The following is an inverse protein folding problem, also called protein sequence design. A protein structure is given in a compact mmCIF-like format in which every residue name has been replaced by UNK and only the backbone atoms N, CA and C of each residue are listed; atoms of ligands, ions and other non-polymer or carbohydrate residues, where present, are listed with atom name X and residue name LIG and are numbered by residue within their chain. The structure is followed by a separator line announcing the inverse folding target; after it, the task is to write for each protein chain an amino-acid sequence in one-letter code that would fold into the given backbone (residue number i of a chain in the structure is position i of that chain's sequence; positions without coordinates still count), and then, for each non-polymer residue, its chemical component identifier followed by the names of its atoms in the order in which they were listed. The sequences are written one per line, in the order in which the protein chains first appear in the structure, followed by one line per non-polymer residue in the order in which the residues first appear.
data_IF_610140221855
#
_entry.id   IF_610140221855
#
_cell.length_a   1.000
_cell.length_b   1.000
_cell.length_c   1.000
_cell.angle_alpha   90.00
_cell.angle_beta   90.00
_cell.angle_gamma   90.00
#
_symmetry.space_group_name_H-M   'P 1'
#
loop_
_entity.id
_entity.type
_entity.pdbx_description
1 polymer ?
#
# COMPACT_ATOMS: atom_id res chain seq x y z
N UNK A 1 9.37 4.58 15.94
CA UNK A 1 10.97 4.12 16.59
C UNK A 1 11.85 5.32 16.40
N UNK A 2 12.28 5.99 17.21
CA UNK A 2 13.08 6.75 17.23
C UNK A 2 14.33 6.25 16.90
N UNK A 3 14.83 6.67 16.08
CA UNK A 3 16.28 6.31 15.36
C UNK A 3 17.59 7.44 16.26
N UNK A 4 17.91 6.66 17.48
CA UNK A 4 18.79 7.38 17.80
C UNK A 4 20.34 7.57 16.83
N UNK A 5 20.77 8.91 16.96
CA UNK A 5 21.86 9.26 16.06
C UNK A 5 22.75 7.83 16.62
N UNK A 6 23.29 7.07 15.38
CA UNK A 6 24.44 6.48 15.40
C UNK A 6 25.59 7.21 16.10
N UNK A 7 26.27 6.62 16.98
CA UNK A 7 27.13 6.87 17.43
C UNK A 7 28.65 7.27 16.48
N UNK A 8 29.22 8.29 16.98
CA UNK A 8 29.98 7.80 15.24
C UNK A 8 31.11 6.99 15.41
N UNK A 9 31.12 6.37 16.86
CA UNK A 9 32.34 4.92 17.11
C UNK A 9 32.13 4.07 16.21
N UNK A 10 30.49 3.88 15.98
CA UNK A 10 29.62 2.50 15.88
C UNK A 10 29.75 2.42 13.97
N UNK A 11 29.39 4.24 13.22
CA UNK A 11 30.02 4.33 12.00
C UNK A 11 31.69 3.60 11.42
N UNK A 12 32.15 4.69 12.55
CA UNK A 12 33.66 4.21 12.15
C UNK A 12 33.95 2.73 12.41
N UNK A 13 33.36 1.54 13.29
CA UNK A 13 34.24 0.38 13.37
C UNK A 13 32.97 -0.36 12.08
N UNK A 14 32.02 -0.11 11.50
CA UNK A 14 31.48 -0.66 10.32
C UNK A 14 31.94 -0.35 8.90
N UNK A 15 32.33 1.05 9.07
CA UNK A 15 33.64 1.46 7.98
C UNK A 15 34.78 0.54 8.10
N UNK A 16 34.87 0.84 9.09
CA UNK A 16 36.83 -0.01 9.01
C UNK A 16 36.55 -1.58 9.03
N UNK A 17 35.30 -1.95 9.07
CA UNK A 17 35.22 -3.66 9.26
C UNK A 17 35.06 -3.88 7.47
N UNK A 18 33.83 -3.26 6.75
CA UNK A 18 34.27 -2.87 5.40
C UNK A 18 35.41 -2.95 4.34
N UNK A 19 35.59 -1.71 4.51
CA UNK A 19 37.36 -1.74 4.13
C UNK A 19 38.06 -2.72 4.26
N UNK A 20 38.43 -3.45 5.38
CA UNK A 20 39.25 -4.34 5.43
C UNK A 20 38.64 -6.16 5.30
N UNK A 21 37.35 -6.37 4.22
CA UNK A 21 36.48 -6.90 3.65
C UNK A 21 36.23 -8.15 4.33
N UNK A 22 35.91 -7.51 5.80
CA UNK A 22 34.83 -8.57 6.37
C UNK A 22 33.32 -7.97 6.37
N UNK A 23 32.53 -8.26 4.72
CA UNK A 23 31.42 -7.55 4.82
C UNK A 23 30.34 -8.64 5.64
N UNK A 24 29.90 -7.62 6.23
CA UNK A 24 28.68 -7.75 7.03
C UNK A 24 27.11 -7.94 6.15
N UNK A 25 26.35 -8.36 5.27
CA UNK A 25 25.10 -7.42 5.42
C UNK A 25 24.42 -6.76 6.26
N UNK A 26 23.94 -7.11 7.27
CA UNK A 26 23.32 -6.72 8.37
C UNK A 26 23.96 -4.87 8.45
N UNK A 27 25.30 -4.89 8.46
CA UNK A 27 26.28 -3.46 8.81
C UNK A 27 26.22 -2.78 7.38
N UNK A 28 26.30 -3.67 6.25
CA UNK A 28 25.67 -2.88 4.78
C UNK A 28 24.36 -2.36 4.79
N UNK A 29 23.69 -2.73 5.64
CA UNK A 29 22.14 -2.26 5.68
C UNK A 29 21.64 -0.90 6.65
N UNK A 30 22.62 -0.78 7.73
CA UNK A 30 22.43 -0.19 8.68
C UNK A 30 23.40 0.92 8.09
N UNK A 31 24.32 1.17 6.90
CA UNK A 31 25.33 2.55 6.88
C UNK A 31 24.40 2.93 5.47
N UNK A 32 23.23 2.19 4.80
CA UNK A 32 22.07 2.16 3.90
C UNK A 32 21.46 3.30 4.61
N UNK A 33 21.17 3.19 5.71
CA UNK A 33 19.90 3.60 6.52
C UNK A 33 20.55 5.27 6.88
N UNK A 34 22.18 4.96 6.70
CA UNK A 34 22.79 6.86 7.35
C UNK A 34 23.47 7.32 6.44
N UNK A 35 23.36 6.96 5.47
CA UNK A 35 24.20 7.05 3.73
C UNK A 35 23.17 7.71 3.00
N UNK A 36 23.00 8.51 2.10
CA UNK A 36 22.22 8.95 0.98
C UNK A 36 23.37 9.27 -0.09
N UNK A 37 23.39 8.52 -1.35
CA UNK A 37 24.21 9.55 -2.43
C UNK A 37 23.41 10.30 -3.24
N UNK A 38 23.51 11.37 -3.36
CA UNK A 38 23.73 12.48 -3.97
C UNK A 38 24.38 13.32 -5.46
N UNK A 39 24.49 12.53 -6.64
CA UNK A 39 25.22 12.48 -7.62
C UNK A 39 26.62 12.38 -7.37
N UNK A 40 27.31 13.19 -6.84
CA UNK A 40 28.81 12.50 -6.51
C UNK A 40 29.38 12.91 -5.54
N UNK A 41 28.13 13.51 -4.52
CA UNK A 41 28.21 13.67 -3.10
C UNK A 41 28.04 12.73 -2.15
N UNK A 42 28.25 12.62 -1.06
CA UNK A 42 27.90 11.30 -0.07
C UNK A 42 27.09 12.34 0.42
N UNK A 43 25.87 11.76 1.36
CA UNK A 43 25.05 12.86 2.74
C UNK A 43 25.04 12.32 3.55
N UNK A 44 25.13 12.35 4.73
CA UNK A 44 24.89 12.11 5.90
C UNK A 44 23.62 12.55 5.99
N UNK A 45 22.32 11.54 6.33
CA UNK A 45 21.11 11.60 6.70
C UNK A 45 20.71 11.04 8.03
N UNK A 46 20.11 11.84 8.70
CA UNK A 46 18.94 11.51 9.82
C UNK A 46 17.62 11.29 9.22
N UNK A 47 16.72 10.18 10.14
CA UNK A 47 15.84 9.81 9.52
C UNK A 47 14.61 10.48 10.91
N UNK A 48 14.30 11.48 10.83
CA UNK A 48 13.80 12.03 12.09
C UNK A 48 12.02 11.45 11.86
N UNK A 49 11.29 10.70 11.17
CA UNK A 49 10.31 9.55 11.24
C UNK A 49 9.30 10.79 10.34
N UNK A 50 9.89 12.13 9.91
CA UNK A 50 9.05 13.17 9.02
C UNK A 50 9.69 13.40 7.59
N UNK A 51 10.78 13.71 7.49
CA UNK A 51 12.49 14.09 7.02
C UNK A 51 13.43 13.33 7.10
N UNK A 52 14.38 13.54 6.31
CA UNK A 52 15.41 13.44 5.84
C UNK A 52 16.34 14.79 6.21
N UNK A 53 17.20 14.77 7.33
CA UNK A 53 18.05 16.00 7.40
C UNK A 53 19.50 15.59 7.23
N UNK A 54 20.16 16.83 5.91
CA UNK A 54 21.22 16.39 5.39
C UNK A 54 21.92 16.97 6.46
N UNK A 55 23.34 16.10 7.20
CA UNK A 55 24.05 16.48 8.58
C UNK A 55 25.51 16.41 8.04
N UNK A 56 25.48 16.52 6.53
CA UNK A 56 27.10 16.48 6.34
C UNK A 56 27.00 16.43 4.75
N UNK A 57 28.33 16.81 3.91
CA UNK A 57 28.35 16.39 2.77
C UNK A 57 30.04 15.68 2.91
N UNK A 58 29.99 15.01 1.45
CA UNK A 58 31.32 14.56 1.23
C UNK A 58 31.60 14.74 0.07
N UNK A 59 33.05 15.56 -0.78
CA UNK A 59 32.98 15.85 -1.23
C UNK A 59 34.51 15.27 -2.18
N UNK A 60 34.39 14.37 -3.09
CA UNK A 60 35.41 13.64 -3.58
C UNK A 60 36.24 12.43 -2.77
N UNK A 61 35.45 11.89 -1.81
CA UNK A 61 35.61 10.54 -1.80
C UNK A 61 35.98 10.63 -0.10
N UNK A 62 36.47 11.79 0.28
CA UNK A 62 37.17 12.01 1.34
C UNK A 62 35.75 12.13 2.50
N UNK A 63 35.30 10.85 3.72
CA UNK A 63 34.83 10.66 4.99
C UNK A 63 35.59 11.28 5.92
N UNK A 64 35.29 12.81 6.78
CA UNK A 64 35.52 12.66 7.76
C UNK A 64 34.80 12.87 8.90
N UNK A 65 35.35 11.75 9.99
CA UNK A 65 34.70 11.51 11.24
C UNK A 65 35.58 11.69 12.63
N UNK A 66 35.35 12.73 13.13
CA UNK A 66 35.94 13.47 14.31
C UNK A 66 37.57 13.50 13.79
N UNK A 67 38.70 13.14 13.98
CA UNK A 67 39.93 12.66 14.02
C UNK A 67 40.31 11.87 12.79
N UNK A 68 39.41 10.99 12.56
CA UNK A 68 39.80 10.02 11.15
C UNK A 68 39.53 10.19 9.97
N UNK A 69 40.08 9.98 8.79
CA UNK A 69 39.90 10.38 7.47
C UNK A 69 39.97 8.94 6.88
N UNK A 70 38.88 9.09 6.12
CA UNK A 70 38.45 7.38 5.56
C UNK A 70 38.51 8.13 4.00
N UNK A 71 39.31 7.29 2.83
CA UNK A 71 39.38 7.46 1.68
C UNK A 71 38.55 6.11 0.95
N UNK A 72 37.12 6.60 0.31
CA UNK A 72 36.67 5.87 -0.53
C UNK A 72 36.82 6.18 -1.91
N UNK A 73 36.90 4.86 -2.58
CA UNK A 73 36.29 4.94 -4.10
C UNK A 73 34.73 5.48 -3.99
N UNK A 74 34.08 6.36 -4.08
CA UNK A 74 32.93 6.86 -4.84
C UNK A 74 32.27 5.44 -5.59
N UNK A 75 33.42 4.93 -6.64
CA UNK A 75 32.45 4.19 -7.23
C UNK A 75 32.21 2.56 -6.51
N UNK A 76 33.52 2.14 -5.70
CA UNK A 76 33.08 0.95 -5.42
C UNK A 76 32.08 1.56 -3.78
N UNK A 77 32.31 2.10 -3.28
CA UNK A 77 30.93 3.15 -2.33
C UNK A 77 29.80 2.80 -2.74
N UNK A 78 29.53 3.20 -4.15
CA UNK A 78 28.20 2.99 -4.51
C UNK A 78 27.96 1.95 -5.07
N UNK A 79 28.89 0.94 -5.54
CA UNK A 79 28.24 -0.38 -5.71
C UNK A 79 28.14 -1.21 -4.27
N UNK A 80 28.72 -0.47 -3.52
CA UNK A 80 28.17 -1.85 -2.04
C UNK A 80 26.78 -0.77 -1.81
N UNK A 81 26.56 0.33 -1.60
CA UNK A 81 26.06 1.06 -1.35
C UNK A 81 24.20 0.57 -2.46
N UNK A 82 24.49 0.42 -3.95
CA UNK A 82 23.51 -0.57 -4.64
C UNK A 82 23.25 -1.94 -3.91
N UNK A 83 21.61 -2.15 -4.05
CA UNK A 83 21.10 -3.14 -3.40
C UNK A 83 21.90 -4.27 -4.18
N UNK A 84 22.98 -5.31 -2.96
CA UNK A 84 22.82 -6.29 -3.57
C UNK A 84 22.14 -7.11 -4.61
N UNK A 85 22.08 -7.66 -5.94
CA UNK A 85 21.41 -7.93 -6.68
C UNK A 85 20.60 -9.28 -6.21
N UNK A 86 20.35 -9.67 -5.14
CA UNK A 86 18.66 -10.87 -4.37
C UNK A 86 17.94 -9.79 -3.68
N UNK A 87 17.33 -9.01 -4.22
CA UNK A 87 16.17 -8.80 -3.57
C UNK A 87 15.35 -10.21 -3.77
N UNK A 88 15.05 -10.53 -2.12
CA UNK A 88 14.23 -11.63 -2.17
C UNK A 88 13.55 -12.08 -3.55
N UNK A 89 13.18 -12.67 -3.54
CA UNK A 89 12.43 -13.72 -4.94
C UNK A 89 11.12 -13.88 -4.55
N UNK A 90 10.24 -12.59 -4.36
CA UNK A 90 9.04 -12.48 -3.56
C UNK A 90 8.34 -12.96 -5.03
N UNK A 91 7.78 -14.11 -4.92
CA UNK A 91 6.13 -13.60 -5.88
C UNK A 91 5.53 -13.65 -5.53
N UNK A 92 5.26 -11.99 -5.36
CA UNK A 92 4.32 -11.02 -5.03
C UNK A 92 2.82 -11.64 -5.62
N UNK A 93 2.42 -12.00 -6.44
CA UNK A 93 1.36 -12.77 -6.85
C UNK A 93 1.00 -13.96 -6.52
N UNK A 94 1.89 -14.67 -6.31
CA UNK A 94 1.30 -16.20 -5.82
C UNK A 94 1.17 -15.89 -4.20
N UNK A 95 1.78 -14.85 -3.48
CA UNK A 95 1.73 -14.84 -2.18
C UNK A 95 0.11 -13.72 -1.86
N UNK A 96 0.06 -13.08 -2.70
CA UNK A 96 -1.22 -12.18 -3.01
C UNK A 96 -2.63 -13.11 -2.80
N UNK A 97 -2.19 -14.00 -3.76
CA UNK A 97 -3.43 -15.04 -4.16
C UNK A 97 -3.48 -16.08 -2.92
N UNK A 98 -2.37 -16.43 -1.98
CA UNK A 98 -2.64 -17.17 -0.97
C UNK A 98 -3.33 -16.70 0.33
N UNK A 99 -2.98 -15.26 -0.09
CA UNK A 99 -3.51 -14.67 1.50
C UNK A 99 -5.12 -14.09 1.24
N UNK A 100 -5.17 -13.31 0.09
CA UNK A 100 -6.31 -13.69 -0.32
C UNK A 100 -7.52 -14.99 0.27
N UNK A 101 -6.92 -16.01 -0.68
CA UNK A 101 -7.85 -17.30 -0.27
C UNK A 101 -8.31 -17.67 0.90
N UNK A 102 -7.17 -17.23 1.60
CA UNK A 102 -7.37 -16.93 3.34
C UNK A 102 -8.51 -16.60 3.72
N UNK A 103 -8.40 -15.07 3.50
CA UNK A 103 -9.33 -13.58 3.66
C UNK A 103 -10.78 -13.92 3.03
N UNK A 104 -11.02 -14.46 1.85
CA UNK A 104 -12.21 -15.14 1.28
C UNK A 104 -12.49 -15.93 2.05
N UNK A 105 -12.14 -17.12 2.59
CA UNK A 105 -13.01 -18.43 3.63
C UNK A 105 -13.27 -17.66 4.90
N UNK A 106 -12.47 -16.34 5.29
CA UNK A 106 -12.87 -16.56 6.34
C UNK A 106 -14.27 -15.30 6.39
N UNK A 107 -14.19 -14.65 5.06
CA UNK A 107 -15.39 -13.60 4.56
C UNK A 107 -16.98 -14.45 4.44
N UNK A 108 -16.96 -16.03 3.96
CA UNK A 108 -17.56 -16.69 3.57
C UNK A 108 -18.71 -17.01 4.71
N UNK A 109 -19.80 -16.80 4.72
CA UNK A 109 -21.00 -17.40 5.40
C UNK A 109 -20.74 -19.08 5.98
N UNK A 110 -20.51 -19.04 7.00
CA UNK A 110 -20.89 -20.88 7.05
C UNK A 110 -22.20 -21.47 7.14
N UNK A 111 -22.89 -20.52 7.20
CA UNK A 111 -24.47 -21.40 6.41
C UNK A 111 -24.26 -21.48 5.15
N UNK A 112 -23.51 -20.66 4.07
CA UNK A 112 -23.42 -21.61 2.56
C UNK A 112 -22.43 -22.36 2.86
N UNK A 113 -21.38 -22.88 3.68
CA UNK A 113 -20.51 -24.05 3.76
C UNK A 113 -21.20 -25.04 4.35
N UNK A 114 -21.91 -25.20 5.40
CA UNK A 114 -22.51 -26.37 5.98
C UNK A 114 -23.13 -27.39 5.25
N UNK A 115 -23.77 -27.10 3.75
CA UNK A 115 -24.41 -28.27 3.24
C UNK A 115 -23.72 -29.15 2.21
N UNK A 116 -22.48 -28.68 2.08
CA UNK A 116 -21.80 -29.67 0.96
C UNK A 116 -21.86 -28.71 -0.60
N UNK A 117 -22.54 -27.61 -0.46
CA UNK A 117 -23.08 -26.31 -1.63
C UNK A 117 -22.01 -25.66 -1.67
N UNK A 118 -21.13 -25.39 -2.37
CA UNK A 118 -19.82 -24.59 -2.64
C UNK A 118 -20.78 -23.60 -3.21
N UNK A 119 -21.56 -22.49 -2.69
CA UNK A 119 -22.05 -21.42 -3.77
C UNK A 119 -20.73 -21.07 -4.08
N UNK A 120 -20.41 -21.04 -5.46
CA UNK A 120 -18.95 -20.40 -6.36
C UNK A 120 -20.47 -19.33 -5.83
N UNK A 121 -19.14 -18.26 -5.30
CA UNK A 121 -19.46 -16.64 -5.61
C UNK A 121 -20.19 -16.30 -6.86
N UNK A 122 -19.56 -16.57 -8.02
CA UNK A 122 -19.65 -16.34 -9.54
C UNK A 122 -21.29 -16.60 -9.60
N UNK A 123 -22.26 -17.20 -9.43
CA UNK A 123 -23.58 -17.44 -8.99
C UNK A 123 -24.53 -16.17 -8.55
N UNK A 124 -24.11 -15.35 -7.99
CA UNK A 124 -24.55 -14.03 -7.42
C UNK A 124 -24.85 -12.95 -8.26
N UNK A 125 -25.73 -13.01 -9.04
CA UNK A 125 -26.22 -11.96 -10.05
C UNK A 125 -26.35 -10.27 -9.31
N UNK A 126 -25.68 -9.78 -9.18
CA UNK A 126 -25.70 -7.86 -8.38
C UNK A 126 -26.02 -7.06 -9.26
N UNK A 127 -27.03 -6.29 -10.22
CA UNK A 127 -26.74 -5.64 -11.07
C UNK A 127 -25.79 -4.38 -10.63
N UNK A 128 -25.22 -3.52 -11.09
CA UNK A 128 -24.35 -2.86 -10.98
C UNK A 128 -25.11 -1.32 -12.08
N UNK A 129 -25.46 0.05 -10.92
CA UNK A 129 -25.35 1.08 -11.61
C UNK A 129 -24.15 1.87 -11.12
N UNK A 130 -23.44 2.32 -12.50
CA UNK A 130 -22.68 3.68 -12.34
C UNK A 130 -22.83 4.78 -11.68
N UNK A 131 -22.93 5.71 -10.92
CA UNK A 131 -23.43 6.96 -10.11
C UNK A 131 -21.82 7.80 -10.80
N UNK A 132 -22.13 8.76 -11.68
CA UNK A 132 -20.87 9.27 -11.26
C UNK A 132 -21.25 10.66 -10.30
N UNK A 133 -20.36 11.11 -9.23
CA UNK A 133 -20.53 11.84 -8.19
C UNK A 133 -20.30 13.41 -9.14
N UNK A 134 -21.54 14.12 -9.23
CA UNK A 134 -22.13 15.44 -9.77
C UNK A 134 -20.92 16.04 -7.93
N UNK A 135 -20.57 17.25 -8.56
CA UNK A 135 -19.99 18.05 -7.59
C UNK A 135 -21.25 18.54 -6.67
N UNK A 136 -21.83 18.00 -5.65
CA UNK A 136 -22.74 19.19 -5.35
C UNK A 136 -22.04 20.45 -4.86
N UNK A 137 -22.34 21.30 -5.84
CA UNK A 137 -21.86 22.72 -5.03
C UNK A 137 -22.36 23.03 -3.79
N UNK A 138 -21.73 23.49 -2.83
CA UNK A 138 -21.98 24.25 -1.69
C UNK A 138 -22.75 25.67 -2.18
N UNK A 139 -24.45 25.37 -2.50
CA UNK A 139 -25.14 26.58 -2.33
C UNK A 139 -24.69 27.12 -1.39
N UNK A 140 -24.83 28.57 -0.94
CA UNK A 140 -25.04 28.99 0.34
C UNK A 140 -26.16 28.35 1.13
N UNK A 141 -25.98 29.04 2.56
CA UNK A 141 -26.70 28.83 3.60
C UNK A 141 -28.26 29.68 2.49
N UNK A 142 -29.75 29.39 3.69
CA UNK A 142 -31.04 29.62 2.76
C UNK A 142 -31.56 28.62 1.98
N UNK A 143 -31.91 27.56 1.77
CA UNK A 143 -32.86 26.58 0.83
C UNK A 143 -34.14 26.72 2.20
N UNK A 144 -35.65 27.27 1.48
CA UNK A 144 -36.52 27.11 2.63
C UNK A 144 -36.95 25.80 3.15
N UNK A 145 -37.94 25.52 3.94
CA UNK A 145 -38.16 24.30 4.03
C UNK A 145 -38.84 23.28 3.44
N UNK A 146 -40.11 24.32 2.14
CA UNK A 146 -40.34 23.91 1.54
C UNK A 146 -39.60 23.43 0.10
N UNK A 147 -38.49 24.13 0.03
CA UNK A 147 -37.26 23.35 -1.24
C UNK A 147 -36.41 22.27 -0.93
N UNK A 148 -36.72 21.58 0.60
CA UNK A 148 -36.10 20.58 0.91
C UNK A 148 -35.97 19.28 0.15
N UNK A 149 -36.97 19.08 -0.62
CA UNK A 149 -36.56 17.73 -1.67
C UNK A 149 -36.14 17.96 -2.81
N UNK A 150 -35.29 18.95 -3.19
CA UNK A 150 -34.30 19.57 -3.97
C UNK A 150 -33.02 18.83 -3.44
N UNK A 151 -32.90 18.86 -1.84
CA UNK A 151 -31.31 18.33 -1.31
C UNK A 151 -31.45 16.90 -2.10
N UNK A 152 -32.18 16.25 -2.27
CA UNK A 152 -32.38 14.95 -2.96
C UNK A 152 -32.24 15.04 -4.23
N UNK A 153 -31.78 15.39 -5.06
CA UNK A 153 -31.53 15.46 -6.55
C UNK A 153 -31.02 13.84 -6.35
N UNK A 154 -31.93 12.61 -6.53
CA UNK A 154 -31.61 11.21 -6.82
C UNK A 154 -30.34 11.20 -7.65
N UNK A 155 -29.09 10.59 -6.89
CA UNK A 155 -28.14 10.07 -7.78
C UNK A 155 -28.18 9.23 -9.24
N UNK A 156 -28.89 10.22 -9.71
CA UNK A 156 -29.09 9.35 -11.36
C UNK A 156 -27.76 8.83 -11.90
N UNK A 157 -28.44 7.35 -11.76
CA UNK A 157 -27.82 6.37 -13.01
C UNK A 157 -27.35 6.32 -13.99
N UNK A 158 -25.34 7.04 -14.35
CA UNK A 158 -25.38 7.41 -15.14
C UNK A 158 -25.09 6.39 -16.66
N UNK A 159 -24.83 5.27 -15.71
CA UNK A 159 -24.75 3.89 -16.92
C UNK A 159 -25.23 2.65 -16.00
N UNK A 160 -25.76 1.28 -16.59
CA UNK A 160 -25.89 0.56 -16.14
C UNK A 160 -24.67 -0.23 -16.42
N UNK A 161 -24.57 -1.60 -15.50
CA UNK A 161 -23.51 -2.23 -16.15
C UNK A 161 -24.13 -3.54 -15.89
N UNK A 162 -23.77 -4.74 -16.80
CA UNK A 162 -23.57 -5.90 -16.28
C UNK A 162 -22.39 -6.22 -15.72
N UNK A 163 -22.05 -7.75 -14.36
CA UNK A 163 -21.34 -7.35 -13.72
C UNK A 163 -19.45 -7.78 -14.36
N UNK A 164 -19.91 -8.85 -15.97
CA UNK A 164 -18.50 -8.75 -16.32
C UNK A 164 -18.02 -7.58 -16.80
N UNK A 165 -19.16 -6.71 -17.82
CA UNK A 165 -19.04 -5.70 -18.35
C UNK A 165 -18.53 -4.51 -17.21
N UNK A 166 -18.71 -4.32 -16.12
CA UNK A 166 -18.45 -3.77 -15.28
C UNK A 166 -16.37 -3.81 -14.86
N UNK A 167 -16.03 -5.51 -14.81
CA UNK A 167 -14.83 -5.73 -14.66
C UNK A 167 -14.13 -5.17 -15.83
N UNK A 168 -14.82 -5.29 -16.97
CA UNK A 168 -13.87 -5.12 -17.95
C UNK A 168 -13.80 -4.03 -18.49
N UNK A 169 -14.62 -3.08 -18.62
CA UNK A 169 -14.95 -1.83 -19.00
C UNK A 169 -14.24 -0.57 -18.14
N UNK A 170 -14.60 -1.20 -16.87
CA UNK A 170 -14.37 0.42 -15.90
C UNK A 170 -12.70 -0.57 -15.15
N UNK A 171 -12.68 -1.81 -15.32
CA UNK A 171 -11.67 -2.10 -14.02
C UNK A 171 -10.28 -2.06 -14.69
N UNK A 172 -10.58 -2.97 -16.47
CA UNK A 172 -9.56 -3.47 -17.39
C UNK A 172 -9.32 -2.22 -18.39
N UNK A 173 -10.59 -1.72 -19.03
CA UNK A 173 -9.91 -0.86 -19.72
C UNK A 173 -10.07 0.71 -19.24
N UNK A 174 -10.23 0.75 -18.15
CA UNK A 174 -9.81 2.58 -17.36
C UNK A 174 -11.32 2.89 -18.11
N UNK A 175 -12.37 2.88 -18.25
CA UNK A 175 -13.37 3.29 -18.90
C UNK A 175 -14.46 3.96 -18.01
N UNK A 176 -13.96 5.04 -16.79
CA UNK A 176 -14.49 5.80 -15.62
C UNK A 176 -14.07 7.43 -16.30
N UNK A 177 -15.03 8.39 -16.35
CA UNK A 177 -14.68 9.50 -16.52
C UNK A 177 -13.46 10.41 -15.74
N UNK A 178 -13.77 10.19 -14.68
CA UNK A 178 -12.89 10.93 -13.91
C UNK A 178 -11.53 10.32 -12.94
N UNK A 179 -11.91 8.56 -13.09
CA UNK A 179 -10.89 7.96 -12.47
C UNK A 179 -9.82 6.81 -12.75
N UNK A 180 -9.96 7.02 -14.61
CA UNK A 180 -9.37 6.05 -15.07
C UNK A 180 -9.62 4.56 -14.74
N UNK A 181 -10.60 4.12 -14.19
CA UNK A 181 -10.60 2.61 -13.42
C UNK A 181 -10.12 2.99 -12.14
N UNK A 182 -9.20 3.77 -11.30
CA UNK A 182 -8.79 3.77 -10.11
C UNK A 182 -9.85 4.42 -9.36
N UNK A 183 -9.70 4.25 -7.81
CA UNK A 183 -10.12 4.87 -6.61
C UNK A 183 -11.93 4.69 -6.85
N UNK A 184 -12.09 3.65 -7.14
CA UNK A 184 -13.91 3.23 -7.28
C UNK A 184 -14.36 3.11 -6.10
N UNK A 185 -15.73 3.49 -5.79
CA UNK A 185 -16.22 3.32 -4.58
C UNK A 185 -17.31 2.62 -4.61
N UNK A 186 -17.89 1.36 -4.41
CA UNK A 186 -19.11 0.37 -4.22
C UNK A 186 -20.18 0.92 -3.06
N UNK A 187 -21.09 1.28 -3.72
CA UNK A 187 -22.29 2.23 -2.63
C UNK A 187 -23.51 0.90 -2.64
N UNK A 188 -24.40 0.86 -2.08
CA UNK A 188 -25.81 0.31 -1.93
C UNK A 188 -25.92 0.29 -0.74
N UNK A 189 -27.20 -0.82 -0.35
CA UNK A 189 -28.06 -0.55 0.92
C UNK A 189 -27.53 -1.88 1.52
N UNK A 190 -27.36 -1.87 3.11
CA UNK A 190 -27.43 -3.23 3.62
C UNK A 190 -27.96 -4.34 2.97
N UNK A 191 -27.46 -5.66 3.07
CA UNK A 191 -27.50 -6.54 2.30
C UNK A 191 -27.09 -6.78 0.92
N UNK A 192 -26.96 -5.31 0.41
CA UNK A 192 -26.95 -5.84 -1.40
C UNK A 192 -25.65 -6.49 -1.78
N UNK A 193 -25.49 -6.90 -1.43
CA UNK A 193 -24.17 -7.76 -2.08
C UNK A 193 -22.41 -7.12 -2.11
N UNK A 194 -22.78 -6.06 -2.02
CA UNK A 194 -21.24 -5.18 -1.98
C UNK A 194 -20.11 -6.49 -1.41
N UNK A 195 -20.00 -6.90 -0.44
CA UNK A 195 -18.52 -7.62 0.26
C UNK A 195 -18.81 -8.75 -0.82
N UNK A 196 -19.90 -9.38 -0.99
CA UNK A 196 -19.82 -10.67 -2.21
C UNK A 196 -19.43 -10.10 -3.68
N UNK A 197 -19.64 -8.70 -4.06
CA UNK A 197 -19.19 -7.79 -5.62
C UNK A 197 -17.73 -7.47 -5.34
N UNK A 198 -17.16 -7.30 -4.32
CA UNK A 198 -15.96 -7.28 -3.53
C UNK A 198 -15.01 -8.36 -4.07
N UNK A 199 -15.66 -9.65 -3.39
CA UNK A 199 -14.62 -10.93 -3.66
C UNK A 199 -15.02 -11.35 -4.82
N UNK A 200 -15.60 -10.72 -5.52
CA UNK A 200 -15.67 -11.19 -7.26
C UNK A 200 -14.60 -10.74 -8.18
N UNK A 201 -14.28 -9.12 -7.61
CA UNK A 201 -13.40 -8.36 -8.09
C UNK A 201 -12.26 -8.70 -7.84
N UNK A 202 -11.84 -9.29 -6.26
CA UNK A 202 -10.67 -9.76 -5.52
C UNK A 202 -10.47 -11.19 -6.67
N UNK A 203 -11.37 -12.00 -6.86
CA UNK A 203 -10.98 -13.35 -8.13
C UNK A 203 -10.54 -12.79 -8.84
N UNK A 204 -11.36 -12.00 -9.92
CA UNK A 204 -11.05 -11.24 -11.46
C UNK A 204 -9.85 -10.99 -11.31
N UNK A 205 -9.28 -9.83 -10.63
CA UNK A 205 -8.36 -9.24 -10.24
C UNK A 205 -6.55 -10.72 -10.76
N UNK A 206 -6.91 -11.30 -9.90
CA UNK A 206 -5.79 -12.55 -9.31
C UNK A 206 -5.62 -13.27 -10.52
N UNK A 207 -7.07 -13.58 -11.15
CA UNK A 207 -6.77 -14.38 -12.39
C UNK A 207 -6.67 -13.64 -13.76
N UNK A 208 -6.82 -12.43 -14.04
CA UNK A 208 -6.54 -12.00 -15.54
C UNK A 208 -5.56 -10.97 -15.50
N UNK A 209 -4.32 -10.62 -14.46
CA UNK A 209 -3.49 -9.89 -14.11
C UNK A 209 -1.99 -10.38 -14.11
N UNK A 210 -1.01 -10.72 -14.98
CA UNK A 210 0.54 -11.01 -14.91
C UNK A 210 0.67 -10.35 -14.10
N UNK A 211 0.57 -10.97 -12.82
CA UNK A 211 1.34 -9.79 -11.63
C UNK A 211 0.68 -8.94 -10.73
N UNK A 212 -0.08 -9.40 -11.11
CA UNK A 212 -0.98 -8.81 -10.69
C UNK A 212 -1.25 -9.16 -9.15
N UNK A 213 -1.17 -7.98 -7.83
CA UNK A 213 -1.47 -8.04 -6.27
C UNK A 213 -2.49 -7.52 -5.64
N UNK A 214 -3.46 -8.33 -5.39
CA UNK A 214 -4.56 -7.86 -4.85
C UNK A 214 -4.33 -8.07 -2.92
N UNK A 215 -4.66 -6.90 -2.63
CA UNK A 215 -4.80 -7.00 -1.09
C UNK A 215 -5.83 -6.88 -0.10
N UNK A 216 -6.67 -7.71 0.19
CA UNK A 216 -8.27 -7.73 1.05
C UNK A 216 -7.58 -6.22 2.13
N UNK A 217 -8.42 -5.74 2.74
CA UNK A 217 -8.00 -4.80 3.82
C UNK A 217 -9.94 -4.99 4.29
N UNK A 218 -9.70 -5.46 5.42
CA UNK A 218 -11.25 -4.81 6.37
C UNK A 218 -10.86 -3.80 6.84
N UNK A 219 -11.84 -2.46 6.68
CA UNK A 219 -11.29 -1.60 7.03
C UNK A 219 -11.57 -1.80 8.93
N UNK A 220 -12.53 -2.24 9.32
CA UNK A 220 -12.83 -2.72 10.69
C UNK A 220 -11.48 -2.94 11.80
N UNK A 221 -10.37 -3.71 10.49
CA UNK A 221 -9.09 -4.07 11.22
C UNK A 221 -8.23 -3.13 11.67
N UNK A 222 -8.09 -2.13 11.00
CA UNK A 222 -7.50 -1.09 10.87
C UNK A 222 -7.77 -0.48 12.19
N UNK A 223 -8.69 -0.17 13.32
CA UNK A 223 -8.89 0.00 14.59
C UNK A 223 -8.55 1.70 14.65
N UNK A 224 -8.25 2.49 13.80
CA UNK A 224 -7.66 3.53 14.19
C UNK A 224 -6.29 4.20 13.94
N UNK A 225 -5.77 2.63 13.22
CA UNK A 225 -4.35 2.86 12.32
C UNK A 225 -4.47 3.42 10.92
N UNK A 226 -3.60 3.97 10.31
CA UNK A 226 -3.16 4.09 8.85
C UNK A 226 -3.33 3.06 8.25
N UNK A 227 -3.86 2.99 6.71
CA UNK A 227 -3.73 2.00 6.15
C UNK A 227 -1.77 1.93 5.65
N UNK A 228 -1.63 2.81 5.49
CA UNK A 228 0.00 2.12 4.84
C UNK A 228 0.66 1.71 6.24
N UNK A 229 0.53 2.17 7.69
CA UNK A 229 0.78 1.17 8.41
C UNK A 229 0.17 -0.28 8.61
N UNK A 230 -1.04 -0.29 8.31
CA UNK A 230 -1.16 -1.36 8.65
C UNK A 230 -0.70 -2.45 7.21
N UNK A 231 -0.32 -1.81 6.21
CA UNK A 231 -0.12 -2.44 4.92
C UNK A 231 1.66 -3.04 5.67
N UNK A 232 2.24 -2.15 5.89
CA UNK A 232 3.87 -2.37 6.62
C UNK A 232 3.95 -3.61 7.66
N UNK A 233 3.03 -3.16 8.30
CA UNK A 233 3.38 -3.93 9.92
C UNK A 233 2.49 -5.15 10.06
N UNK A 234 1.25 -5.05 9.26
CA UNK A 234 0.96 -6.48 9.33
C UNK A 234 0.09 -7.43 8.36
N UNK A 235 0.00 -6.64 7.18
CA UNK A 235 -0.09 -7.49 6.15
C UNK A 235 1.27 -7.67 5.21
N UNK A 236 2.19 -7.17 5.07
CA UNK A 236 3.47 -7.80 4.84
C UNK A 236 4.03 -8.18 5.89
N UNK A 237 4.12 -7.87 7.36
CA UNK A 237 4.84 -8.77 8.27
C UNK A 237 4.10 -10.31 8.52
N UNK A 238 2.73 -10.58 8.04
CA UNK A 238 2.07 -12.00 7.49
C UNK A 238 2.71 -12.62 6.28
N UNK A 239 2.92 -11.72 5.49
CA UNK A 239 3.45 -12.61 4.38
C UNK A 239 5.10 -13.11 4.64
N UNK A 240 5.67 -12.50 4.78
CA UNK A 240 7.23 -12.84 5.56
C UNK A 240 7.43 -14.00 6.84
N UNK A 241 6.32 -13.93 7.47
CA UNK A 241 5.82 -14.68 8.48
C UNK A 241 5.21 -16.39 7.47
N UNK A 242 4.55 -15.87 6.82
CA UNK A 242 3.91 -17.57 5.92
C UNK A 242 5.20 -17.94 5.02
N UNK A 243 6.52 -16.97 5.06
CA UNK A 243 7.60 -17.80 4.31
C UNK A 243 8.60 -17.93 5.04
N UNK A 244 8.24 -18.54 6.50
CA UNK A 244 9.37 -18.79 7.30
C UNK A 244 10.52 -17.32 8.15
N UNK A 245 10.26 -16.28 7.87
CA UNK A 245 10.66 -15.01 8.10
C UNK A 245 10.05 -14.71 9.48
N UNK A 246 11.15 -14.18 10.45
CA UNK A 246 10.34 -13.64 12.20
C UNK A 246 10.19 -12.30 11.40
N UNK A 247 10.41 -11.12 10.96
CA UNK A 247 10.30 -10.06 10.35
C UNK A 247 10.64 -9.71 9.22
N UNK A 248 10.18 -8.52 8.24
CA UNK A 248 10.66 -7.99 7.27
C UNK A 248 11.64 -6.96 7.17
N UNK A 249 12.85 -7.64 6.54
CA UNK A 249 13.58 -6.31 6.07
C UNK A 249 13.41 -5.41 5.52
N UNK A 250 14.67 -4.97 5.37
CA UNK A 250 13.97 -3.25 5.10
C UNK A 250 14.24 -3.06 3.45
N UNK A 251 14.82 -4.39 2.75
CA UNK A 251 15.30 -5.02 1.30
C UNK A 251 13.39 -5.21 0.98
N UNK A 252 12.86 -6.49 2.16
CA UNK A 252 11.39 -6.58 1.79
C UNK A 252 10.21 -5.62 1.35
N UNK A 253 10.63 -4.63 2.42
CA UNK A 253 9.85 -3.21 2.78
C UNK A 253 9.65 -3.13 1.36
N UNK A 254 10.92 -2.32 0.93
CA UNK A 254 11.20 -1.73 -0.42
C UNK A 254 11.06 -2.37 -1.68
N UNK A 255 11.30 -3.56 -1.84
CA UNK A 255 10.55 -4.36 -2.86
C UNK A 255 9.11 -4.61 -2.98
N UNK A 256 7.96 -4.12 -1.47
CA UNK A 256 7.01 -4.33 -1.49
C UNK A 256 6.28 -2.99 -2.23
N UNK A 257 7.04 -1.30 -1.51
CA UNK A 257 6.97 -0.18 -2.07
C UNK A 257 7.28 -0.10 -3.78
N UNK A 258 8.21 -0.95 -3.81
CA UNK A 258 8.27 -0.67 -5.90
C UNK A 258 7.17 -1.82 -6.33
N UNK A 259 6.07 -2.36 -6.04
CA UNK A 259 4.77 -2.36 -6.53
C UNK A 259 3.95 -1.67 -6.45
N UNK A 260 3.81 -1.17 -5.75
CA UNK A 260 3.11 0.01 -5.50
C UNK A 260 3.23 1.17 -6.87
N UNK A 261 4.58 1.72 -6.99
CA UNK A 261 4.74 2.32 -7.88
C UNK A 261 4.82 2.27 -9.07
N UNK A 262 4.94 0.77 -9.42
CA UNK A 262 5.02 -0.22 -10.71
C UNK A 262 3.52 -0.37 -10.98
N UNK A 263 2.68 0.10 -10.21
CA UNK A 263 0.89 0.01 -10.53
C UNK A 263 0.06 -1.16 -10.33
N UNK A 264 0.99 -2.03 -9.99
CA UNK A 264 0.68 -4.00 -9.68
C UNK A 264 -0.61 -3.86 -8.42
N UNK A 265 -0.32 -2.99 -7.34
CA UNK A 265 -1.36 -3.48 -6.32
C UNK A 265 -2.75 -2.85 -6.52
N UNK A 266 -4.03 -3.85 -6.21
CA UNK A 266 -5.25 -3.58 -5.93
C UNK A 266 -5.11 -3.59 -4.93
N UNK A 267 -5.80 -2.38 -3.98
CA UNK A 267 -6.27 -2.64 -2.77
C UNK A 267 -7.85 -2.62 -2.40
N UNK A 268 -8.30 -3.71 -2.08
CA UNK A 268 -9.87 -4.00 -1.98
C UNK A 268 -10.25 -3.43 -0.08
N UNK A 269 -10.93 -2.35 -0.10
CA UNK A 269 -11.29 -1.81 1.06
C UNK A 269 -12.52 -2.25 1.64
N UNK A 270 -12.68 -3.39 2.81
CA UNK A 270 -14.23 -3.79 2.79
C UNK A 270 -14.40 -2.87 4.12
N UNK A 271 -16.27 -2.81 3.91
CA UNK A 271 -16.53 -2.01 5.26
C UNK A 271 -16.14 -0.35 5.81
N UNK A 272 -16.21 0.24 5.16
CA UNK A 272 -15.87 1.77 5.31
C UNK A 272 -16.82 2.09 6.27
N UNK A 273 -18.04 1.69 6.22
CA UNK A 273 -18.92 2.18 7.90
C UNK A 273 -18.21 1.74 9.09
N UNK A 274 -17.47 0.64 9.13
CA UNK A 274 -16.87 0.04 10.19
C UNK A 274 -16.00 0.66 10.54
N UNK A 275 -15.06 1.20 9.88
CA UNK A 275 -14.15 1.65 10.15
C UNK A 275 -14.01 2.54 11.57
N UNK A 276 -12.79 2.98 12.36
CA UNK A 276 -13.00 3.64 13.59
C UNK A 276 -11.95 4.76 12.87
N UNK A 277 -12.85 6.49 13.45
CA UNK A 277 -11.97 7.14 12.43
C UNK A 277 -12.52 7.83 14.07
N UNK A 278 -11.52 8.68 14.04
CA UNK A 278 -11.18 9.66 16.11
C UNK A 278 -12.00 11.09 15.09
N UNK A 279 -12.20 11.21 14.18
CA UNK A 279 -13.32 12.26 13.81
C UNK A 279 -13.29 12.64 12.33
N UNK A 280 -14.63 12.93 12.16
CA UNK A 280 -15.21 13.03 10.90
C UNK A 280 -15.86 12.37 9.76
N UNK A 281 -15.75 11.73 8.56
CA UNK A 281 -16.45 11.29 7.76
C UNK A 281 -15.32 9.81 7.12
N UNK A 282 -15.49 8.61 7.29
CA UNK A 282 -14.63 7.74 7.07
C UNK A 282 -14.12 7.27 5.61
N UNK A 283 -15.34 8.08 4.37
CA UNK A 283 -14.55 7.94 3.39
C UNK A 283 -13.65 9.16 2.70
N UNK A 284 -13.95 10.20 3.76
CA UNK A 284 -12.84 11.25 4.03
C UNK A 284 -11.84 10.81 4.72
N UNK A 285 -11.30 10.24 5.50
CA UNK A 285 -10.41 9.89 5.93
C UNK A 285 -9.75 8.82 5.12
N UNK A 286 -9.99 8.04 4.66
CA UNK A 286 -9.53 6.97 3.64
C UNK A 286 -9.08 7.79 2.32
N UNK A 287 -9.97 8.78 1.47
CA UNK A 287 -9.27 9.42 0.41
C UNK A 287 -7.99 10.08 0.64
N UNK A 288 -8.25 10.73 1.87
CA UNK A 288 -6.77 11.74 2.44
C UNK A 288 -5.70 10.25 2.61
N UNK A 289 -6.09 8.92 3.13
CA UNK A 289 -4.82 8.25 3.19
C UNK A 289 -4.36 7.62 2.01
N UNK A 290 -5.52 7.51 1.08
CA UNK A 290 -4.91 7.08 -0.49
C UNK A 290 -4.36 8.12 -1.29
N UNK A 291 -4.84 9.36 -0.75
CA UNK A 291 -3.99 10.32 -1.11
C UNK A 291 -2.54 10.90 -0.62
N UNK A 292 -2.15 11.01 0.38
CA UNK A 292 -0.75 10.81 0.73
C UNK A 292 -0.06 9.97 0.14
N UNK A 293 -0.35 8.55 0.84
CA UNK A 293 0.52 7.61 0.14
C UNK A 293 0.68 6.95 -1.47
N UNK A 294 -0.30 7.93 -2.51
CA UNK A 294 0.10 7.48 -3.53
C UNK A 294 1.06 8.51 -4.09
#
# INVERSE_FOLDING_TARGET
MNLQMPNPDELIAILDRILNGSRDESEVAQLRQWLKVSGTTLQFVSQDGKFNTNIGQVQGGEIHIGDRHYQFDVEALRELLQPTTHAPNIDWHAVSQAMLEEQLRLTTNPLTSGEGISYRTEQVYVPLGLVERKRQTRRGEDVSPEQGSLLYEETEITQRFEHEQFLERVLRQGQSPKSRGKRIAIIGEPGAGKTTLLQQIARWVTQQGEGAIAIWVSLADLRGQELELYLLERWLQAVVRKRGQAEASLQVKDAFVAQFQQGRVWLLLDGVDEMQVSSGNPLAEMSRQVRMGG
#
